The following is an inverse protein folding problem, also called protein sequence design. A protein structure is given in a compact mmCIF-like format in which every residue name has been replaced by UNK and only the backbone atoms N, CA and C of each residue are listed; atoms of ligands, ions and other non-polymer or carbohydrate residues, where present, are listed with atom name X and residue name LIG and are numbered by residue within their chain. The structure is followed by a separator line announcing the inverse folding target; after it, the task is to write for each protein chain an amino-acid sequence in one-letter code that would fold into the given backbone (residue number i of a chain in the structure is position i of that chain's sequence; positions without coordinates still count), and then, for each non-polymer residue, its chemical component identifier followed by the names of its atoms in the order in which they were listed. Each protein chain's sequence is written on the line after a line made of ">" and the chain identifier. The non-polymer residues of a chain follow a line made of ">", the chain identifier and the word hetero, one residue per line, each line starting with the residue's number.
data_IF_828210745815
#
_entry.id   IF_828210745815
#
_cell.length_a   1.000
_cell.length_b   1.000
_cell.length_c   1.000
_cell.angle_alpha   90.00
_cell.angle_beta   90.00
_cell.angle_gamma   90.00
#
_symmetry.space_group_name_H-M   'P 1'
#
loop_
_entity.id
_entity.type
_entity.pdbx_description
1 polymer ?
#
# COMPACT_ATOMS: atom_id res chain seq x y z
N UNK A 1 -28.82 -4.37 20.01
CA UNK A 1 -27.60 -3.41 18.81
C UNK A 1 -26.02 -3.97 19.60
N UNK A 2 -25.44 -4.95 18.62
CA UNK A 2 -24.44 -5.62 18.81
C UNK A 2 -23.28 -4.90 18.49
N UNK A 3 -22.82 -3.86 19.68
CA UNK A 3 -21.97 -2.74 19.64
C UNK A 3 -20.28 -3.35 19.95
N UNK A 4 -19.78 -4.33 19.73
CA UNK A 4 -18.91 -4.95 20.03
C UNK A 4 -18.02 -5.97 18.94
N UNK A 5 -18.63 -5.96 17.93
CA UNK A 5 -18.00 -7.15 16.95
C UNK A 5 -17.72 -6.89 15.58
N UNK A 6 -16.38 -6.65 15.21
CA UNK A 6 -15.65 -6.22 14.28
C UNK A 6 -14.15 -5.57 14.78
N UNK A 7 -13.46 -5.00 14.13
CA UNK A 7 -11.89 -4.47 13.82
C UNK A 7 -11.89 -3.30 14.31
N UNK A 8 -11.73 -3.24 15.31
CA UNK A 8 -11.71 -1.75 15.93
C UNK A 8 -10.05 -0.74 15.36
N UNK A 9 -10.49 0.63 14.66
CA UNK A 9 -9.19 0.95 14.30
C UNK A 9 -8.58 1.54 15.50
N UNK A 10 -7.17 1.70 15.47
CA UNK A 10 -6.12 1.95 16.05
C UNK A 10 -5.38 2.37 15.59
N UNK A 11 -4.48 3.03 15.69
CA UNK A 11 -2.92 2.97 15.35
C UNK A 11 -2.25 4.47 16.09
N UNK A 12 -0.76 4.43 14.99
CA UNK A 12 0.34 5.27 15.97
C UNK A 12 0.54 6.62 14.98
N UNK A 13 0.62 7.95 15.45
CA UNK A 13 0.86 8.93 14.12
C UNK A 13 1.91 8.55 13.66
N UNK A 14 1.99 8.47 12.12
CA UNK A 14 3.08 8.65 11.30
C UNK A 14 3.81 10.06 10.82
N UNK A 15 4.31 10.55 11.69
CA UNK A 15 4.70 12.03 11.74
C UNK A 15 5.19 12.72 10.20
N UNK A 16 4.34 12.76 9.36
CA UNK A 16 4.64 13.29 7.92
C UNK A 16 5.16 14.41 8.64
N UNK A 17 6.83 14.42 8.37
CA UNK A 17 7.57 15.62 8.48
C UNK A 17 6.93 16.65 9.05
N UNK A 18 6.85 16.77 10.26
CA UNK A 18 6.31 18.15 10.71
C UNK A 18 7.64 18.81 11.11
N UNK A 19 7.58 20.21 10.23
CA UNK A 19 8.55 21.32 10.31
C UNK A 19 9.20 21.49 12.49
N UNK A 20 10.71 20.67 12.19
CA UNK A 20 10.72 20.83 13.76
C UNK A 20 11.28 22.18 13.70
N UNK A 21 9.96 22.61 14.98
CA UNK A 21 10.59 23.93 15.93
C UNK A 21 12.21 24.30 16.10
N UNK A 22 11.98 25.55 15.33
CA UNK A 22 13.61 25.90 15.48
C UNK A 22 13.60 25.80 17.48
N UNK A 23 14.86 25.29 17.53
CA UNK A 23 15.03 24.85 19.05
C UNK A 23 15.83 26.76 19.69
N UNK A 24 15.77 27.19 20.81
CA UNK A 24 16.02 28.74 21.42
C UNK A 24 17.68 28.69 22.03
N UNK A 25 18.24 28.56 21.48
CA UNK A 25 19.66 28.70 21.77
C UNK A 25 19.96 30.48 22.78
N UNK A 26 19.88 30.06 23.95
CA UNK A 26 20.46 30.93 25.29
C UNK A 26 21.68 30.64 25.65
N UNK A 27 22.77 32.04 25.29
CA UNK A 27 23.56 32.36 26.11
C UNK A 27 24.97 30.64 25.77
N UNK A 28 24.80 30.20 24.49
CA UNK A 28 25.62 28.94 24.56
C UNK A 28 24.85 27.80 24.59
N UNK A 29 23.40 27.73 24.97
CA UNK A 29 22.72 26.59 25.26
C UNK A 29 21.31 26.51 24.75
N UNK A 30 21.25 25.10 23.64
CA UNK A 30 20.42 24.99 23.12
C UNK A 30 19.35 24.42 23.69
N UNK A 31 18.15 24.89 23.99
CA UNK A 31 17.18 24.11 24.15
C UNK A 31 16.29 23.66 23.22
N UNK A 32 15.95 22.21 23.05
CA UNK A 32 15.27 21.91 22.07
C UNK A 32 13.76 22.16 22.70
N UNK A 33 13.07 22.58 21.16
CA UNK A 33 11.42 22.54 20.98
C UNK A 33 10.86 21.72 22.06
N UNK A 34 9.87 22.05 23.12
CA UNK A 34 8.94 21.26 23.37
C UNK A 34 8.38 20.25 22.34
N UNK A 35 7.99 18.97 22.48
CA UNK A 35 7.30 18.27 21.67
C UNK A 35 6.15 18.75 22.07
N UNK A 36 5.20 18.67 20.51
CA UNK A 36 3.87 19.22 20.61
C UNK A 36 2.84 18.69 20.62
N UNK A 37 1.52 18.28 21.00
CA UNK A 37 0.71 17.78 21.68
C UNK A 37 0.22 16.68 20.67
N UNK A 38 0.47 17.34 18.83
CA UNK A 38 0.45 16.41 18.08
C UNK A 38 1.38 15.36 17.92
N UNK A 39 2.70 15.39 17.99
CA UNK A 39 3.97 14.58 18.26
C UNK A 39 3.35 13.65 20.06
N UNK A 40 2.90 13.93 20.89
CA UNK A 40 2.47 13.47 22.23
C UNK A 40 1.12 12.33 21.79
N UNK A 41 0.18 12.89 21.25
CA UNK A 41 -1.24 12.33 21.32
C UNK A 41 -1.40 11.87 20.22
N UNK A 42 -0.49 10.54 20.04
CA UNK A 42 -0.75 9.71 19.18
C UNK A 42 -2.37 8.78 18.90
N UNK A 43 -2.96 9.26 19.77
CA UNK A 43 -4.72 8.94 19.73
C UNK A 43 -5.83 8.96 18.73
N UNK A 44 -5.57 9.89 17.47
CA UNK A 44 -6.14 10.27 16.67
C UNK A 44 -6.51 9.26 16.10
N UNK A 45 -8.53 10.27 15.40
CA UNK A 45 -8.97 9.18 14.41
C UNK A 45 -7.73 8.23 13.25
N UNK A 46 -7.94 7.31 12.90
CA UNK A 46 -7.13 6.95 11.98
C UNK A 46 -7.72 7.06 10.33
N UNK A 47 -6.67 7.90 9.78
CA UNK A 47 -6.86 8.42 8.41
C UNK A 47 -6.52 7.62 7.37
N UNK A 48 -6.06 6.14 7.58
CA UNK A 48 -5.27 5.01 6.45
C UNK A 48 -5.66 3.75 7.33
N UNK A 49 -5.47 2.85 6.10
CA UNK A 49 -5.51 1.21 6.62
C UNK A 49 -4.98 0.52 6.09
N UNK A 50 -3.40 -0.08 5.73
CA UNK A 50 -2.72 -0.87 5.13
C UNK A 50 -3.06 -2.09 5.44
N UNK A 51 -3.65 -3.43 4.53
CA UNK A 51 -4.28 -4.43 4.82
C UNK A 51 -3.44 -5.19 4.01
N UNK A 52 -2.49 -6.53 4.52
CA UNK A 52 -1.70 -7.50 4.11
C UNK A 52 -2.86 -9.03 4.07
N UNK A 53 -3.64 -9.57 3.31
CA UNK A 53 -4.52 -10.48 2.90
C UNK A 53 -4.75 -10.89 1.73
N UNK A 54 -5.15 -12.51 2.03
CA UNK A 54 -6.07 -13.12 0.91
C UNK A 54 -7.04 -12.40 0.38
N UNK A 55 -7.64 -12.47 -0.67
CA UNK A 55 -8.17 -11.97 -1.63
C UNK A 55 -10.02 -12.90 -0.72
N UNK A 56 -9.76 -14.03 0.11
CA UNK A 56 -11.06 -14.40 0.89
C UNK A 56 -11.02 -13.89 2.18
N UNK A 57 -9.52 -13.23 2.93
CA UNK A 57 -9.82 -12.99 4.17
C UNK A 57 -9.90 -11.15 4.32
N UNK A 58 -9.48 -10.65 2.62
CA UNK A 58 -10.14 -9.17 2.77
C UNK A 58 -11.56 -9.24 2.06
N UNK A 59 -12.51 -10.10 1.95
CA UNK A 59 -13.70 -10.25 2.04
C UNK A 59 -14.16 -10.19 3.26
N UNK A 60 -13.54 -10.95 4.30
CA UNK A 60 -14.05 -10.41 5.71
C UNK A 60 -13.68 -9.14 6.10
N UNK A 61 -12.30 -8.79 5.99
CA UNK A 61 -11.45 -8.02 6.84
C UNK A 61 -12.13 -6.33 6.53
N UNK A 62 -13.59 -6.31 5.20
CA UNK A 62 -13.18 -4.71 4.85
C UNK A 62 -15.21 -5.20 5.29
N UNK A 63 -15.93 -5.88 5.60
CA UNK A 63 -17.09 -5.49 6.40
C UNK A 63 -16.95 -5.63 7.93
N UNK A 64 -15.74 -6.40 8.37
CA UNK A 64 -15.60 -6.04 10.16
C UNK A 64 -15.13 -4.67 10.29
N UNK A 65 -14.17 -4.18 9.61
CA UNK A 65 -14.28 -2.73 9.81
C UNK A 65 -15.60 -1.84 9.36
N UNK A 66 -16.16 -1.86 8.30
CA UNK A 66 -17.34 -1.30 8.42
C UNK A 66 -18.35 -1.64 9.69
N UNK A 67 -18.22 -2.95 9.63
CA UNK A 67 -19.34 -3.21 11.61
C UNK A 67 -18.99 -2.09 12.27
N UNK A 68 -17.95 -1.66 12.47
CA UNK A 68 -16.90 -1.63 14.13
C UNK A 68 -17.18 0.07 13.99
N UNK A 69 -16.97 0.79 13.12
CA UNK A 69 -16.05 2.20 12.54
C UNK A 69 -17.11 3.18 11.94
N UNK A 70 -18.19 1.81 11.47
CA UNK A 70 -19.19 2.53 10.05
C UNK A 70 -18.61 2.33 8.67
N UNK A 71 -19.81 1.99 8.31
CA UNK A 71 -19.20 2.51 6.13
C UNK A 71 -18.62 3.79 5.82
N UNK A 72 -18.72 5.07 6.79
CA UNK A 72 -18.11 6.17 6.63
C UNK A 72 -17.02 6.17 7.57
N UNK A 73 -16.26 5.49 7.72
CA UNK A 73 -15.07 5.44 8.93
C UNK A 73 -14.03 6.40 8.71
N UNK A 74 -14.13 7.10 7.45
CA UNK A 74 -12.76 8.21 7.49
C UNK A 74 -11.63 7.69 6.50
N UNK A 75 -11.69 5.97 6.92
CA UNK A 75 -10.55 6.01 6.71
C UNK A 75 -10.37 5.43 5.25
N UNK A 76 -9.02 5.73 4.99
CA UNK A 76 -9.05 5.27 3.40
C UNK A 76 -8.88 3.54 3.68
N UNK A 77 -8.86 2.57 2.68
CA UNK A 77 -8.60 1.78 2.78
C UNK A 77 -7.41 1.23 1.47
N UNK A 78 -6.33 0.98 2.37
CA UNK A 78 -5.44 0.02 1.05
C UNK A 78 -4.81 -1.19 0.99
N UNK A 79 -4.80 -2.37 -0.01
CA UNK A 79 -4.52 -3.54 0.40
C UNK A 79 -3.37 -3.33 -0.44
N UNK A 80 -2.05 -4.61 -0.17
CA UNK A 80 -1.06 -5.50 -0.53
C UNK A 80 -2.10 -5.64 -2.09
N UNK A 81 -0.81 -6.30 -2.88
CA UNK A 81 -1.28 -6.87 -4.71
C UNK A 81 -1.48 -8.22 -4.43
N UNK A 82 -1.50 -8.98 -3.11
CA UNK A 82 -1.86 -10.23 -2.72
C UNK A 82 -3.18 -10.27 -2.92
N UNK A 83 -3.94 -9.03 -2.54
CA UNK A 83 -5.26 -9.26 -2.13
C UNK A 83 -6.04 -8.74 -3.69
N UNK A 84 -5.46 -8.63 -4.70
CA UNK A 84 -5.67 -8.05 -6.06
C UNK A 84 -5.84 -9.88 -6.93
N UNK A 85 -7.18 -10.15 -6.99
CA UNK A 85 -7.17 -11.24 -7.98
C UNK A 85 -8.13 -10.52 -9.09
N UNK A 86 -6.70 -11.62 -10.60
CA UNK A 86 -7.78 -11.77 -12.10
C UNK A 86 -9.04 -12.36 -12.20
N UNK A 87 -9.37 -13.50 -11.34
CA UNK A 87 -11.03 -13.90 -11.19
C UNK A 87 -11.67 -13.46 -10.31
N UNK A 88 -11.49 -12.40 -9.81
CA UNK A 88 -12.36 -11.78 -9.03
C UNK A 88 -13.85 -11.96 -9.63
N UNK A 89 -15.40 -12.56 -8.95
CA UNK A 89 -16.40 -12.17 -9.56
C UNK A 89 -16.83 -10.59 -9.62
N UNK A 90 -17.97 -10.25 -10.41
CA UNK A 90 -18.43 -8.84 -10.59
C UNK A 90 -18.70 -8.68 -9.08
N UNK A 91 -19.22 -9.50 -8.14
CA UNK A 91 -19.59 -9.18 -6.73
C UNK A 91 -18.65 -8.87 -5.60
N UNK A 92 -17.23 -9.75 -5.94
CA UNK A 92 -16.55 -9.30 -5.18
C UNK A 92 -15.77 -7.93 -5.64
N UNK A 93 -15.89 -7.16 -6.81
CA UNK A 93 -15.21 -6.66 -6.88
C UNK A 93 -15.99 -4.78 -6.41
N UNK A 94 -17.32 -4.93 -7.15
CA UNK A 94 -18.51 -4.44 -5.39
C UNK A 94 -18.37 -4.58 -4.94
N UNK A 95 -18.29 -5.37 -3.74
CA UNK A 95 -17.57 -5.81 -2.10
C UNK A 95 -16.99 -4.68 -2.28
N UNK A 96 -15.37 -4.93 -3.06
CA UNK A 96 -14.12 -3.85 -2.56
C UNK A 96 -14.00 -2.99 -2.90
N UNK A 97 -15.30 -2.13 -3.80
CA UNK A 97 -14.84 -0.54 -4.12
C UNK A 97 -14.56 0.44 -3.06
N UNK A 98 -13.58 1.43 -3.39
CA UNK A 98 -13.27 2.13 -2.60
C UNK A 98 -11.80 1.43 -2.04
N UNK A 99 -11.77 -0.06 -1.92
CA UNK A 99 -10.07 -0.18 -1.51
C UNK A 99 -8.96 0.10 -2.61
N UNK A 100 -7.91 0.54 -2.48
CA UNK A 100 -6.79 0.83 -3.17
C UNK A 100 -6.14 -0.77 -3.10
N UNK A 101 -5.46 -0.94 -4.44
CA UNK A 101 -4.17 -2.12 -4.16
C UNK A 101 -2.99 -1.27 -4.37
N UNK A 102 -1.95 -1.63 -3.60
CA UNK A 102 -0.64 -1.80 -4.35
C UNK A 102 -0.69 -2.94 -5.11
N UNK A 103 0.12 -2.22 -6.40
CA UNK A 103 0.52 -3.57 -7.62
C UNK A 103 1.67 -3.11 -9.02
N UNK A 104 1.96 -3.92 -9.07
CA UNK A 104 3.09 -4.01 -10.22
C UNK A 104 2.32 -2.79 -11.72
N UNK A 105 2.93 -2.06 -11.87
CA UNK A 105 2.48 -0.83 -13.38
C UNK A 105 2.02 -1.99 -14.52
N UNK A 106 1.78 -2.70 -14.69
CA UNK A 106 1.75 -3.66 -15.89
C UNK A 106 -0.22 -3.87 -15.54
N UNK A 107 -0.07 -4.47 -13.99
CA UNK A 107 -1.39 -4.69 -13.49
C UNK A 107 -2.31 -3.47 -13.10
N UNK A 108 -1.65 -2.63 -12.63
CA UNK A 108 -2.32 -1.45 -12.10
C UNK A 108 -2.94 -0.04 -13.17
N UNK A 109 -2.94 -1.11 -14.54
CA UNK A 109 -3.62 0.04 -15.42
C UNK A 109 -2.58 0.73 -16.88
N UNK A 110 -1.31 0.90 -15.82
CA UNK A 110 0.26 1.56 -17.03
C UNK A 110 -0.14 1.40 -18.46
N UNK A 111 -0.16 0.62 -19.09
CA UNK A 111 -0.03 -0.49 -20.09
C UNK A 111 -1.10 -1.76 -20.77
N UNK A 112 -2.52 -1.40 -20.82
CA UNK A 112 -3.42 -1.90 -21.39
C UNK A 112 -2.98 -3.13 -22.13
N UNK A 113 -2.48 -2.79 -23.90
CA UNK A 113 -1.66 -3.68 -24.68
C UNK A 113 -1.32 -4.75 -24.39
N UNK A 114 0.27 -4.34 -23.06
CA UNK A 114 1.50 -5.26 -22.50
C UNK A 114 0.26 -6.21 -21.34
N UNK A 115 -0.68 -5.38 -20.54
CA UNK A 115 -1.64 -6.08 -19.57
C UNK A 115 -2.37 -7.59 -20.08
N UNK A 116 -2.67 -7.18 -21.18
CA UNK A 116 -3.90 -8.25 -22.48
C UNK A 116 -3.20 -9.45 -22.54
N UNK A 117 -1.79 -9.08 -23.12
CA UNK A 117 -0.42 -9.75 -23.83
C UNK A 117 -0.24 -10.90 -22.39
N UNK A 118 0.66 -10.05 -21.27
CA UNK A 118 1.37 -11.14 -20.22
C UNK A 118 -0.22 -11.45 -19.46
N UNK A 119 -1.36 -11.26 -19.61
CA UNK A 119 -2.63 -11.84 -18.93
C UNK A 119 -3.12 -13.33 -19.88
N UNK A 120 -3.14 -13.41 -20.73
CA UNK A 120 -3.16 -14.03 -22.09
C UNK A 120 -2.16 -15.90 -21.50
N UNK A 121 -0.83 -15.12 -22.03
CA UNK A 121 0.10 -16.16 -21.44
C UNK A 121 -0.09 -16.61 -20.36
N UNK A 122 -0.53 -16.02 -19.26
CA UNK A 122 -0.77 -16.71 -17.87
C UNK A 122 -2.06 -16.86 -17.06
N UNK A 123 -3.17 -17.42 -18.33
CA UNK A 123 -4.91 -17.69 -18.23
C UNK A 123 -5.34 -16.86 -16.93
N UNK A 124 -4.68 -15.48 -16.93
CA UNK A 124 -5.25 -14.23 -15.65
C UNK A 124 -4.70 -14.53 -14.89
N UNK A 125 -3.92 -15.26 -13.92
CA UNK A 125 -3.02 -15.62 -12.98
C UNK A 125 -2.47 -14.45 -12.49
N UNK A 126 -2.87 -13.38 -11.88
CA UNK A 126 -1.73 -12.48 -11.32
C UNK A 126 -0.79 -12.89 -10.22
N UNK A 127 -0.23 -13.58 -9.73
CA UNK A 127 0.47 -14.48 -9.29
C UNK A 127 1.63 -14.79 -10.73
N UNK A 128 1.14 -15.21 -11.37
CA UNK A 128 1.93 -15.77 -12.48
C UNK A 128 2.26 -14.87 -13.45
N UNK A 129 1.83 -13.39 -14.00
CA UNK A 129 1.75 -12.36 -14.58
C UNK A 129 3.22 -11.37 -13.29
N UNK A 130 2.83 -11.26 -12.01
CA UNK A 130 4.00 -10.59 -11.17
C UNK A 130 5.28 -11.36 -11.88
N UNK A 131 4.96 -12.80 -11.35
CA UNK A 131 6.78 -13.37 -12.27
C UNK A 131 7.09 -13.03 -13.41
N UNK A 132 6.22 -12.96 -14.98
CA UNK A 132 6.90 -12.78 -15.84
C UNK A 132 7.24 -11.39 -15.86
N UNK A 133 6.57 -10.47 -15.43
CA UNK A 133 7.15 -8.92 -15.64
C UNK A 133 8.08 -8.93 -14.51
N UNK A 134 8.67 -9.52 -13.50
CA UNK A 134 9.97 -10.00 -12.48
C UNK A 134 10.73 -10.10 -13.63
N UNK A 135 10.39 -11.41 -14.93
CA UNK A 135 11.70 -11.38 -15.39
C UNK A 135 12.06 -10.53 -16.43
N UNK A 136 11.04 -9.71 -17.14
CA UNK A 136 11.09 -8.44 -17.96
C UNK A 136 12.10 -7.66 -16.81
N UNK A 137 11.26 -7.34 -15.56
CA UNK A 137 12.44 -5.65 -15.22
C UNK A 137 13.85 -6.69 -14.56
N UNK A 138 14.14 -8.10 -14.29
CA UNK A 138 15.18 -8.94 -14.27
C UNK A 138 16.03 -8.61 -15.58
N UNK A 139 15.41 -8.72 -16.78
CA UNK A 139 16.06 -8.64 -18.11
C UNK A 139 16.72 -7.15 -17.99
N UNK A 140 15.38 -5.86 -17.97
CA UNK A 140 16.21 -4.67 -17.78
C UNK A 140 17.00 -4.09 -16.98
N UNK A 141 17.08 -4.97 -15.60
CA UNK A 141 18.35 -4.23 -14.94
C UNK A 141 19.58 -4.84 -15.55
N UNK A 142 19.59 -6.14 -16.03
CA UNK A 142 20.43 -7.24 -16.50
C UNK A 142 21.27 -6.32 -17.57
N UNK A 143 20.50 -5.75 -18.60
CA UNK A 143 21.36 -5.73 -19.92
C UNK A 143 22.57 -3.93 -19.74
N UNK A 144 22.13 -3.40 -18.46
CA UNK A 144 22.74 -2.38 -18.57
C UNK A 144 24.12 -2.29 -17.44
N UNK A 145 24.13 -3.55 -16.85
CA UNK A 145 24.95 -4.08 -15.95
C UNK A 145 26.10 -5.29 -16.82
N UNK A 146 26.00 -5.45 -18.13
CA UNK A 146 26.22 -6.22 -18.94
C UNK A 146 26.96 -5.32 -20.05
N UNK A 147 26.71 -4.43 -20.16
CA UNK A 147 27.13 -3.36 -21.05
C UNK A 147 28.34 -2.37 -19.89
N UNK A 148 28.43 -2.26 -18.80
CA UNK A 148 29.26 -1.77 -18.04
C UNK A 148 30.45 -2.76 -17.82
N UNK A 149 30.20 -4.30 -17.57
CA UNK A 149 31.22 -5.00 -17.08
C UNK A 149 31.92 -5.52 -19.07
N UNK A 150 31.37 -4.90 -19.97
CA UNK A 150 31.99 -4.98 -21.17
C UNK A 150 32.51 -3.66 -21.51
N UNK A 151 33.20 -3.34 -21.02
CA UNK A 151 33.68 -1.58 -20.57
C UNK A 151 35.38 -2.41 -20.79
N UNK A 152 35.72 -2.38 -21.88
CA UNK A 152 37.34 -2.04 -22.25
C UNK A 152 38.18 -1.39 -21.53
N UNK A 153 39.15 -1.97 -20.74
CA UNK A 153 40.19 -0.96 -20.15
C UNK A 153 41.16 -1.45 -21.12
N UNK A 154 41.12 -0.52 -22.15
CA UNK A 154 42.85 -0.54 -22.83
C UNK A 154 42.62 1.24 -23.13
#
# INVERSE_FOLDING_TARGET
>A
MNGGAGIALTGSPVAASVPAQPGVTIGGLTIPAPPTDAQITGGGRVDAVYILATPEEIGFIKPMIAMRNGTQSGATLYASSRSAQGTSGPDFRLEMEGLQYSEIPMLAGGNMPLMQQALSAVHNDYSLARMYAMGVDAWTLANPLFADASGTGV
#
